data_IF_296794931790
#
_entry.id   IF_296794931790
#
_cell.length_a   1.000
_cell.length_b   1.000
_cell.length_c   1.000
_cell.angle_alpha   90.00
_cell.angle_beta   90.00
_cell.angle_gamma   90.00
#
_symmetry.space_group_name_H-M   'P 1'
#
loop_
_entity.id
_entity.type
_entity.pdbx_description
1 polymer ?
#
# COMPACT_ATOMS: atom_id res chain seq x y z
N UNK A 1 -7.64 -76.79 -26.70
CA UNK A 1 -7.07 -75.77 -27.74
C UNK A 1 -6.34 -74.74 -27.03
N UNK A 2 -5.76 -74.11 -27.42
CA UNK A 2 -3.89 -73.84 -27.69
C UNK A 2 -3.94 -72.31 -27.27
N UNK A 3 -3.04 -71.83 -26.86
CA UNK A 3 -1.67 -71.14 -26.81
C UNK A 3 -2.05 -70.19 -26.12
N UNK A 4 -0.94 -69.56 -25.30
CA UNK A 4 0.21 -69.20 -25.06
C UNK A 4 0.49 -68.41 -25.78
N UNK A 5 1.26 -67.06 -25.38
CA UNK A 5 2.26 -66.58 -25.05
C UNK A 5 2.80 -65.31 -24.30
N UNK A 6 3.27 -65.38 -23.26
CA UNK A 6 4.77 -64.76 -22.71
C UNK A 6 5.11 -64.09 -23.88
N UNK A 7 5.60 -62.86 -23.45
CA UNK A 7 6.75 -62.03 -23.79
C UNK A 7 6.55 -60.51 -23.21
N UNK A 8 7.07 -60.28 -21.87
CA UNK A 8 8.66 -59.95 -21.76
C UNK A 8 8.78 -58.35 -21.39
N UNK A 9 9.48 -58.33 -20.01
CA UNK A 9 9.46 -57.01 -19.04
C UNK A 9 10.33 -56.52 -20.20
N UNK A 10 10.50 -55.01 -20.01
CA UNK A 10 11.64 -54.05 -20.27
C UNK A 10 11.52 -53.06 -19.32
N UNK A 11 12.19 -53.22 -18.63
CA UNK A 11 12.76 -51.93 -17.13
C UNK A 11 13.19 -50.99 -18.37
N UNK A 12 12.97 -49.88 -18.03
CA UNK A 12 13.69 -48.65 -18.08
C UNK A 12 13.75 -48.14 -17.54
N UNK A 13 14.81 -48.15 -16.49
CA UNK A 13 15.34 -46.91 -15.92
C UNK A 13 15.45 -45.37 -16.34
N UNK A 14 14.32 -44.53 -16.31
CA UNK A 14 14.62 -43.06 -16.46
C UNK A 14 15.39 -42.23 -15.01
N UNK A 15 16.80 -42.33 -15.25
CA UNK A 15 17.58 -41.49 -14.25
C UNK A 15 16.36 -39.95 -14.02
N UNK A 16 16.16 -39.65 -12.87
CA UNK A 16 15.33 -38.56 -12.67
C UNK A 16 16.27 -37.24 -12.37
N UNK A 17 17.00 -36.93 -13.17
CA UNK A 17 17.56 -35.55 -13.38
C UNK A 17 16.99 -34.58 -11.95
N UNK A 18 17.01 -34.44 -11.18
CA UNK A 18 17.01 -33.55 -10.00
C UNK A 18 17.53 -31.74 -10.48
N UNK A 19 16.67 -31.65 -11.18
CA UNK A 19 16.82 -30.02 -10.81
C UNK A 19 16.75 -29.55 -9.67
N UNK A 20 18.21 -29.33 -9.48
CA UNK A 20 17.74 -28.02 -7.74
C UNK A 20 17.52 -26.41 -8.32
N UNK A 21 16.23 -27.06 -8.55
CA UNK A 21 15.18 -25.54 -8.67
C UNK A 21 15.69 -24.56 -7.26
N UNK A 22 16.55 -23.53 -7.53
CA UNK A 22 16.77 -22.17 -7.15
C UNK A 22 15.71 -21.60 -7.12
N UNK A 23 15.38 -21.92 -5.39
CA UNK A 23 14.30 -21.42 -4.72
C UNK A 23 14.41 -19.68 -5.43
N UNK A 24 13.78 -19.17 -5.67
CA UNK A 24 13.54 -17.60 -6.04
C UNK A 24 12.43 -17.44 -5.22
N UNK A 25 12.64 -16.18 -4.47
CA UNK A 25 12.08 -15.79 -3.35
C UNK A 25 10.36 -15.96 -4.40
N UNK A 26 9.39 -16.18 -3.65
CA UNK A 26 7.98 -15.61 -4.76
C UNK A 26 7.75 -14.17 -4.62
N UNK A 27 7.79 -13.86 -5.18
CA UNK A 27 7.43 -12.41 -4.57
C UNK A 27 5.96 -12.31 -4.56
N UNK A 28 5.17 -11.77 -3.33
CA UNK A 28 3.70 -11.73 -2.80
C UNK A 28 3.09 -11.18 -4.18
N UNK A 29 1.87 -11.94 -4.02
CA UNK A 29 1.29 -11.52 -5.11
C UNK A 29 0.62 -10.20 -4.50
N UNK A 30 1.33 -9.41 -5.87
CA UNK A 30 0.47 -7.96 -5.99
C UNK A 30 -1.03 -7.70 -6.29
N UNK A 31 -1.71 -6.81 -5.86
CA UNK A 31 -3.32 -6.34 -6.02
C UNK A 31 -3.22 -5.13 -6.25
N UNK A 32 -3.77 -4.43 -7.17
CA UNK A 32 -3.94 -3.27 -7.44
C UNK A 32 -5.40 -2.79 -7.68
N UNK A 33 -5.83 -1.81 -6.83
CA UNK A 33 -7.13 -1.04 -6.24
C UNK A 33 -6.93 0.33 -6.72
N UNK A 34 -8.27 1.06 -8.00
CA UNK A 34 -8.44 2.18 -8.25
C UNK A 34 -9.34 2.58 -7.91
N UNK A 35 -9.51 4.34 -8.07
CA UNK A 35 -10.59 5.05 -7.81
C UNK A 35 -11.11 4.65 -6.65
N UNK A 36 -12.94 4.74 -6.50
CA UNK A 36 -13.46 4.71 -5.90
C UNK A 36 -13.47 3.37 -4.88
N UNK A 37 -13.39 2.32 -5.34
CA UNK A 37 -12.73 1.07 -4.71
C UNK A 37 -11.91 1.06 -3.75
N UNK A 38 -10.84 2.13 -3.61
CA UNK A 38 -10.18 2.34 -2.46
C UNK A 38 -11.02 2.70 -1.42
N UNK A 39 -12.00 3.68 -1.32
CA UNK A 39 -12.46 4.18 -0.31
C UNK A 39 -13.42 3.27 0.53
N UNK A 40 -13.63 1.94 -0.13
CA UNK A 40 -13.66 0.52 0.83
C UNK A 40 -13.06 0.19 1.39
N UNK A 41 -11.82 0.37 1.03
CA UNK A 41 -10.66 -0.54 1.40
C UNK A 41 -10.24 0.06 2.97
N UNK A 42 -9.69 -0.72 3.90
CA UNK A 42 -8.86 -0.54 5.04
C UNK A 42 -8.40 0.61 4.95
N UNK A 43 -6.91 0.91 4.09
CA UNK A 43 -5.85 1.64 4.42
C UNK A 43 -6.10 2.74 3.54
N UNK A 44 -7.54 2.53 2.96
CA UNK A 44 -7.91 4.04 1.91
C UNK A 44 -9.03 5.02 2.85
N UNK A 45 -9.80 4.12 3.91
CA UNK A 45 -10.33 4.81 5.21
C UNK A 45 -9.51 5.63 6.10
N UNK A 46 -8.40 4.68 6.65
CA UNK A 46 -7.51 5.65 6.92
C UNK A 46 -6.46 6.83 6.73
N UNK A 47 -6.40 6.44 4.85
CA UNK A 47 -6.06 7.81 4.18
C UNK A 47 -7.03 8.90 4.55
N UNK A 48 -8.08 8.43 4.34
CA UNK A 48 -9.33 10.02 4.35
C UNK A 48 -9.20 10.14 5.74
N UNK A 49 -9.54 9.53 6.43
CA UNK A 49 -9.56 9.72 8.04
C UNK A 49 -8.33 10.39 8.22
N UNK A 50 -7.47 10.08 8.31
CA UNK A 50 -6.12 11.36 8.49
C UNK A 50 -5.82 12.25 8.06
N UNK A 51 -5.82 12.43 6.76
CA UNK A 51 -6.37 14.10 5.99
C UNK A 51 -7.23 14.67 6.42
N UNK A 52 -8.34 13.93 7.42
CA UNK A 52 -9.36 15.23 7.69
C UNK A 52 -9.33 15.69 9.05
N UNK A 53 -8.53 14.88 9.92
CA UNK A 53 -7.83 15.20 10.98
C UNK A 53 -7.04 16.02 11.16
N UNK A 54 -5.86 16.25 10.04
CA UNK A 54 -4.94 16.68 9.86
C UNK A 54 -5.64 17.96 9.54
N UNK A 55 -6.53 18.15 8.39
CA UNK A 55 -7.10 19.74 7.89
C UNK A 55 -7.68 19.87 9.06
N UNK A 56 -8.43 19.42 10.28
CA UNK A 56 -9.25 20.09 11.36
C UNK A 56 -8.16 20.04 12.48
N UNK A 57 -6.66 19.82 12.43
CA UNK A 57 -5.75 20.40 13.59
C UNK A 57 -5.96 19.83 14.60
N UNK A 58 -6.59 18.00 14.41
CA UNK A 58 -6.45 17.19 15.35
C UNK A 58 -5.16 16.07 15.47
N UNK A 59 -4.10 16.30 15.52
CA UNK A 59 -2.89 15.78 14.99
C UNK A 59 -2.62 14.39 15.47
N UNK A 60 -3.08 15.12 17.00
CA UNK A 60 -2.79 13.60 18.33
C UNK A 60 -3.64 12.13 17.24
N UNK A 61 -4.65 12.78 17.10
CA UNK A 61 -5.53 11.83 16.64
C UNK A 61 -5.42 11.24 15.36
N UNK A 62 -4.71 12.07 14.34
CA UNK A 62 -3.74 11.34 13.05
C UNK A 62 -2.70 10.70 13.69
N UNK A 63 -1.85 11.14 14.26
CA UNK A 63 -0.44 10.18 14.76
C UNK A 63 -1.18 9.11 15.44
N UNK A 64 -2.26 8.45 15.53
CA UNK A 64 -2.58 7.47 16.25
C UNK A 64 -3.02 6.42 14.99
N UNK A 65 -3.14 6.81 13.34
CA UNK A 65 -3.58 6.30 12.76
C UNK A 65 -1.72 5.67 11.54
N UNK A 66 -0.69 5.81 12.18
CA UNK A 66 0.21 5.85 12.03
C UNK A 66 0.70 4.88 12.67
N UNK A 67 2.50 4.41 12.32
CA UNK A 67 2.78 2.68 12.46
C UNK A 67 3.36 3.53 14.16
N UNK A 68 3.77 2.40 14.57
CA UNK A 68 4.49 2.69 16.19
C UNK A 68 5.53 3.34 16.00
N UNK A 69 6.70 2.90 15.02
CA UNK A 69 7.44 3.86 14.56
C UNK A 69 7.49 5.51 14.34
N UNK A 70 6.49 5.50 13.52
CA UNK A 70 6.11 7.32 13.67
C UNK A 70 5.76 7.86 14.62
N UNK A 71 4.80 7.19 15.72
CA UNK A 71 4.51 7.30 16.69
C UNK A 71 5.36 7.83 17.45
N UNK A 72 6.72 7.33 17.92
CA UNK A 72 7.37 7.41 18.96
C UNK A 72 8.50 8.39 18.01
N UNK A 73 8.65 8.47 16.99
CA UNK A 73 9.48 9.54 15.79
C UNK A 73 8.98 10.98 16.26
N UNK A 74 7.22 11.02 16.56
CA UNK A 74 6.64 12.20 16.52
C UNK A 74 6.58 12.49 18.48
N UNK A 75 6.25 11.47 18.98
CA UNK A 75 6.98 12.15 20.10
C UNK A 75 8.36 12.65 20.86
N UNK A 76 9.21 12.21 20.03
CA UNK A 76 10.77 12.70 20.13
C UNK A 76 10.95 14.05 19.52
N UNK A 77 9.93 14.46 18.91
CA UNK A 77 9.97 15.93 18.36
C UNK A 77 10.18 16.60 19.36
N UNK A 78 10.53 18.23 19.44
CA UNK A 78 10.45 19.45 20.19
C UNK A 78 9.42 19.61 20.00
N UNK A 79 9.19 20.69 20.73
CA UNK A 79 7.62 21.97 20.53
C UNK A 79 7.74 22.21 19.63
N UNK A 80 8.89 22.95 19.36
CA UNK A 80 8.68 24.08 18.02
C UNK A 80 8.93 23.19 16.80
N UNK A 81 9.75 22.35 16.65
CA UNK A 81 9.64 21.08 15.34
C UNK A 81 8.12 20.67 15.11
N UNK A 82 7.60 20.20 16.32
CA UNK A 82 5.74 19.93 16.19
C UNK A 82 4.87 20.99 15.22
N UNK A 83 5.41 22.21 15.94
CA UNK A 83 4.64 23.45 15.79
C UNK A 83 4.32 23.77 14.06
N UNK A 84 5.95 23.62 13.96
CA UNK A 84 6.16 23.83 12.63
C UNK A 84 5.96 22.88 11.64
N UNK A 85 5.96 21.57 12.24
CA UNK A 85 5.69 20.67 11.20
C UNK A 85 3.85 20.65 10.89
N UNK A 86 3.18 20.76 11.92
CA UNK A 86 1.46 20.61 11.85
C UNK A 86 1.32 22.06 11.18
N UNK A 87 1.86 22.92 11.24
CA UNK A 87 1.28 24.02 10.35
C UNK A 87 1.48 24.17 8.96
N UNK A 88 2.70 23.12 8.52
CA UNK A 88 2.52 22.89 7.24
C UNK A 88 1.89 21.57 6.75
N UNK A 89 1.87 20.61 7.43
CA UNK A 89 1.00 19.68 7.43
C UNK A 89 -0.29 19.91 7.67
N UNK A 90 -0.95 21.33 7.95
CA UNK A 90 -2.06 21.55 8.12
C UNK A 90 -2.73 22.44 6.49
N UNK A 91 -1.58 23.27 6.09
CA UNK A 91 -2.12 23.87 4.80
C UNK A 91 -1.87 23.02 3.82
N UNK A 92 -1.21 22.43 3.54
CA UNK A 92 -1.02 20.92 2.80
C UNK A 92 -2.25 20.09 2.92
N UNK A 93 -3.06 20.32 3.49
CA UNK A 93 -4.06 18.82 4.04
C UNK A 93 -5.65 19.60 3.71
N UNK A 94 -6.29 18.83 3.19
CA UNK A 94 -7.47 18.52 2.30
C UNK A 94 -8.49 17.78 3.23
N UNK A 95 -9.94 18.74 3.52
CA UNK A 95 -10.99 18.36 3.88
C UNK A 95 -11.72 16.30 3.52
N UNK A 96 -11.77 15.66 4.40
CA UNK A 96 -12.11 14.45 4.14
C UNK A 96 -12.88 14.13 2.70
N UNK A 97 -13.48 15.15 2.47
CA UNK A 97 -14.47 14.64 0.89
C UNK A 97 -13.44 15.06 -0.25
N UNK A 98 -13.08 16.14 -0.29
CA UNK A 98 -11.88 16.51 -1.31
C UNK A 98 -10.83 15.52 -1.40
N UNK A 99 -10.12 15.39 -0.50
CA UNK A 99 -9.14 14.06 -0.43
C UNK A 99 -9.84 12.66 -0.74
N UNK A 100 -11.28 12.19 -0.34
CA UNK A 100 -11.91 11.43 -1.44
C UNK A 100 -12.40 11.61 -2.80
N UNK A 101 -12.73 12.51 -2.94
CA UNK A 101 -12.34 13.23 -4.73
C UNK A 101 -11.71 12.86 -5.29
N UNK A 102 -10.32 13.34 -4.74
CA UNK A 102 -8.75 13.49 -5.67
C UNK A 102 -8.20 11.81 -5.46
N UNK A 103 -9.37 10.59 -4.61
CA UNK A 103 -8.50 9.08 -4.55
C UNK A 103 -9.42 8.44 -5.82
N UNK A 104 -10.95 9.00 -5.65
CA UNK A 104 -12.05 8.81 -7.02
C UNK A 104 -11.21 9.29 -8.22
N UNK A 105 -10.91 10.02 -8.21
CA UNK A 105 -10.43 10.83 -9.58
C UNK A 105 -8.82 10.03 -9.87
N UNK A 106 -7.98 9.82 -9.35
CA UNK A 106 -6.70 9.39 -9.91
C UNK A 106 -5.76 8.23 -8.67
N UNK A 107 -6.62 7.40 -7.83
CA UNK A 107 -5.68 6.73 -7.01
C UNK A 107 -5.77 5.63 -7.18
N UNK A 108 -5.22 5.14 -6.90
CA UNK A 108 -4.45 3.85 -7.03
C UNK A 108 -3.52 3.12 -5.85
N UNK A 109 -4.17 2.25 -4.93
CA UNK A 109 -3.01 1.45 -4.25
C UNK A 109 -2.72 0.05 -4.61
N UNK A 110 -1.74 -0.18 -4.22
CA UNK A 110 -1.06 -1.51 -4.32
C UNK A 110 -0.99 -2.06 -3.28
N UNK A 111 -1.61 -3.16 -2.99
CA UNK A 111 -0.86 -4.66 -1.75
C UNK A 111 0.16 -5.43 -2.18
N UNK A 112 1.30 -5.30 -1.58
CA UNK A 112 1.73 -6.51 -1.67
C UNK A 112 2.09 -7.13 -0.44
N UNK A 113 1.57 -8.56 -0.40
CA UNK A 113 2.05 -8.62 1.06
C UNK A 113 0.80 -8.13 2.07
N UNK A 114 1.89 -7.63 3.30
CA UNK A 114 1.82 -6.93 4.05
C UNK A 114 1.93 -5.51 4.10
N UNK A 115 2.28 -4.79 3.11
CA UNK A 115 2.58 -3.39 2.70
C UNK A 115 1.46 -2.80 1.97
N UNK A 116 1.03 -1.95 1.80
CA UNK A 116 0.02 -0.94 0.58
C UNK A 116 0.98 0.74 0.20
N UNK A 117 0.58 0.62 -0.87
CA UNK A 117 1.14 2.49 -1.48
C UNK A 117 0.44 3.05 -2.20
N UNK A 118 -0.19 3.92 -1.71
CA UNK A 118 -1.00 4.67 -2.06
C UNK A 118 -0.56 5.49 -2.95
N UNK A 119 -1.03 5.90 -4.12
CA UNK A 119 -0.36 7.04 -5.09
C UNK A 119 -2.16 8.04 -5.89
N UNK A 120 -1.95 8.96 -5.91
CA UNK A 120 -2.83 10.21 -6.35
C UNK A 120 -2.09 11.06 -7.30
N UNK A 121 -2.39 11.43 -8.30
CA UNK A 121 -2.05 12.58 -9.16
C UNK A 121 -2.92 13.31 -8.70
N UNK A 122 -2.34 14.75 -8.63
CA UNK A 122 -3.14 15.84 -8.55
C UNK A 122 -2.73 16.78 -9.75
N UNK A 123 -3.51 16.97 -10.41
CA UNK A 123 -3.18 18.24 -11.41
C UNK A 123 -3.15 19.82 -10.93
N UNK A 124 -2.28 20.72 -10.99
CA UNK A 124 -2.64 21.93 -10.71
C UNK A 124 -2.84 22.54 -12.33
N UNK A 125 -3.19 23.72 -12.24
CA UNK A 125 -3.12 24.52 -13.29
C UNK A 125 -2.74 25.93 -12.39
N UNK A 126 -1.69 26.36 -12.98
CA UNK A 126 -1.29 27.97 -12.61
C UNK A 126 -1.32 28.83 -14.00
N UNK A 127 -0.81 29.95 -13.85
CA UNK A 127 -0.89 31.08 -15.02
C UNK A 127 0.52 30.34 -16.07
N UNK A 128 1.14 30.03 -15.28
CA UNK A 128 2.07 28.95 -15.82
C UNK A 128 2.03 27.99 -17.03
N UNK A 129 1.14 27.30 -16.42
CA UNK A 129 0.66 25.92 -17.39
C UNK A 129 0.33 24.79 -16.39
N UNK A 130 0.27 23.34 -16.71
CA UNK A 130 -0.64 22.08 -16.21
C UNK A 130 0.56 21.73 -15.50
N UNK A 131 0.85 21.91 -13.84
CA UNK A 131 1.55 20.08 -13.67
C UNK A 131 1.04 19.58 -12.97
N UNK A 132 1.55 18.39 -12.60
CA UNK A 132 1.33 17.04 -11.86
C UNK A 132 2.08 16.47 -11.08
N UNK A 133 1.49 16.65 -10.29
CA UNK A 133 2.04 16.33 -8.48
C UNK A 133 1.99 14.71 -8.09
N UNK A 134 2.60 14.03 -7.78
CA UNK A 134 2.31 12.68 -7.34
C UNK A 134 2.37 12.59 -5.80
N UNK A 135 1.24 12.73 -4.81
CA UNK A 135 1.39 12.21 -3.40
C UNK A 135 1.67 10.72 -3.44
N UNK A 136 2.39 10.22 -2.56
CA UNK A 136 2.51 8.75 -2.10
C UNK A 136 2.63 8.32 -0.88
N UNK A 137 1.85 7.74 -0.21
CA UNK A 137 1.86 7.22 1.10
C UNK A 137 1.31 5.71 1.30
N UNK A 138 2.47 5.45 1.95
CA UNK A 138 3.01 3.79 2.74
C UNK A 138 2.12 3.78 3.57
N UNK A 139 1.91 2.09 3.79
CA UNK A 139 0.89 1.53 4.65
C UNK A 139 1.73 -0.27 5.37
N UNK A 140 1.38 -0.03 6.20
CA UNK A 140 1.52 -1.61 6.88
C UNK A 140 0.29 -1.97 7.21
N UNK A 141 0.22 -3.14 6.85
CA UNK A 141 -1.18 -4.08 6.91
C UNK A 141 -0.88 -4.96 8.03
N UNK A 142 -1.67 -4.68 8.67
CA UNK A 142 -1.68 -6.32 9.85
C UNK A 142 -3.02 -6.92 10.10
N UNK A 143 -3.91 -7.71 9.09
CA UNK A 143 -4.96 -8.04 9.26
C UNK A 143 -6.14 -7.09 8.60
N UNK A 144 -7.05 -6.82 9.57
CA UNK A 144 -8.15 -5.65 8.57
C UNK A 144 -7.50 -3.98 9.47
N UNK A 145 -6.24 -3.82 10.10
CA UNK A 145 -5.70 -2.98 10.51
C UNK A 145 -4.75 -2.42 8.95
N UNK A 146 -4.93 -1.06 8.93
CA UNK A 146 -4.07 -0.44 8.17
C UNK A 146 -3.50 1.30 8.61
N UNK A 147 -2.25 0.85 8.86
CA UNK A 147 -1.19 1.60 9.72
C UNK A 147 -0.79 2.43 8.65
N UNK A 148 -0.51 3.61 8.36
CA UNK A 148 0.31 5.21 7.90
C UNK A 148 1.93 4.69 8.44
N UNK A 149 2.66 4.18 6.95
CA UNK A 149 4.29 4.01 7.53
C UNK A 149 4.92 4.80 6.05
N UNK A 150 6.60 5.09 6.57
CA UNK A 150 7.72 5.33 5.97
C UNK A 150 7.66 4.20 4.95
#
# INVERSE_FOLDING_TARGET
MSLSRKSAVLLSALLSLTSLGVAGAAEAPKTEIKGAAILDHPCGKVAVKQMGLIHAGKFEEANKLTSKEMQEQWKGLSAKDREMMTGMMKEMSKSEADFAKDIKASGVLVIEGNKGTLTIEQKHKDDNGSSTEKMTQRYTIDGDKCLISR
#
